data_IF_920122326144
#
_entry.id   IF_920122326144
#
_cell.length_a   1.000
_cell.length_b   1.000
_cell.length_c   1.000
_cell.angle_alpha   90.00
_cell.angle_beta   90.00
_cell.angle_gamma   90.00
#
_symmetry.space_group_name_H-M   'P 1'
#
loop_
_entity.id
_entity.type
_entity.pdbx_description
1 polymer ?
#
# COMPACT_ATOMS: atom_id res chain seq x y z
N UNK A 1 -6.76 60.95 -1.75
CA UNK A 1 -6.25 60.23 -0.90
C UNK A 1 -7.78 58.63 -1.16
N UNK A 2 -7.04 58.20 -1.84
CA UNK A 2 -7.67 56.48 -2.07
C UNK A 2 -6.97 55.81 -1.30
N UNK A 3 -7.64 55.06 -0.23
CA UNK A 3 -7.37 54.13 0.22
C UNK A 3 -7.83 52.85 0.07
N UNK A 4 -7.02 51.76 -0.77
CA UNK A 4 -7.47 50.97 -1.48
C UNK A 4 -7.17 49.89 -0.58
N UNK A 5 -8.36 49.04 -0.36
CA UNK A 5 -8.77 47.96 0.25
C UNK A 5 -8.48 46.98 -0.07
N UNK A 6 -7.11 46.11 0.07
CA UNK A 6 -6.78 44.69 -0.51
C UNK A 6 -7.73 43.91 0.07
N UNK A 7 -8.94 43.61 -1.07
CA UNK A 7 -9.49 42.06 -0.63
C UNK A 7 -7.74 40.84 -0.23
N UNK A 8 -7.94 40.29 0.79
CA UNK A 8 -7.64 39.09 0.72
C UNK A 8 -8.33 38.09 0.60
N UNK A 9 -7.85 37.30 -0.84
CA UNK A 9 -8.48 36.24 -0.84
C UNK A 9 -8.27 34.98 -0.30
N UNK A 10 -9.37 34.73 0.55
CA UNK A 10 -9.51 33.87 1.56
C UNK A 10 -9.79 32.44 0.86
N UNK A 11 -8.32 31.66 0.12
CA UNK A 11 -7.98 30.63 -0.19
C UNK A 11 -8.32 29.95 0.65
N UNK A 12 -9.93 28.83 0.81
CA UNK A 12 -9.83 27.71 1.78
C UNK A 12 -8.70 26.88 1.66
N UNK A 13 -7.78 26.97 2.62
CA UNK A 13 -6.87 25.58 2.74
C UNK A 13 -7.61 24.53 2.21
N UNK A 14 -6.87 23.78 1.61
CA UNK A 14 -7.83 22.34 1.35
C UNK A 14 -7.42 21.61 2.39
N UNK A 15 -8.20 20.72 3.12
CA UNK A 15 -8.00 20.20 3.72
C UNK A 15 -8.39 18.46 3.19
N UNK A 16 -6.87 17.89 3.25
CA UNK A 16 -6.93 16.32 2.58
C UNK A 16 -7.72 15.03 3.30
N UNK A 17 -7.87 15.50 4.85
CA UNK A 17 -8.62 14.62 6.49
C UNK A 17 -9.81 15.06 5.63
N UNK A 18 -10.89 16.31 5.34
CA UNK A 18 -11.81 16.49 5.27
C UNK A 18 -12.59 15.98 3.57
N UNK A 19 -11.29 16.26 2.68
CA UNK A 19 -11.59 15.96 1.29
C UNK A 19 -11.78 13.99 1.55
N UNK A 20 -11.23 13.03 2.36
CA UNK A 20 -11.60 11.71 2.49
C UNK A 20 -12.65 11.23 3.49
N UNK A 21 -13.41 12.05 4.12
CA UNK A 21 -14.21 11.78 4.83
C UNK A 21 -15.60 11.60 3.97
N UNK A 22 -16.53 10.89 4.62
CA UNK A 22 -17.88 10.69 4.27
C UNK A 22 -17.92 8.80 4.04
N UNK A 23 -19.45 9.07 3.33
CA UNK A 23 -20.32 7.58 3.39
C UNK A 23 -19.36 7.14 2.23
N UNK A 24 -19.78 5.38 1.58
CA UNK A 24 -19.03 5.25 0.05
C UNK A 24 -20.20 5.88 -0.92
N UNK A 25 -19.21 5.93 -2.12
CA UNK A 25 -18.83 5.08 -2.75
C UNK A 25 -17.17 5.22 -1.89
N UNK A 26 -16.65 3.97 -1.75
CA UNK A 26 -14.96 3.89 -0.76
C UNK A 26 -13.54 4.85 -1.35
N UNK A 27 -13.50 5.00 -3.04
CA UNK A 27 -13.29 6.04 -3.32
C UNK A 27 -13.19 7.72 -3.45
N UNK A 28 -14.53 8.06 -2.89
CA UNK A 28 -14.55 8.97 -2.40
C UNK A 28 -13.36 10.12 -2.25
N UNK A 29 -13.45 11.35 -2.89
CA UNK A 29 -12.14 12.16 -2.72
C UNK A 29 -11.19 11.44 -2.91
N UNK A 30 -10.46 10.68 -3.13
CA UNK A 30 -9.38 10.25 -3.71
C UNK A 30 -8.58 10.64 -4.90
N UNK A 31 -9.53 10.86 -6.36
CA UNK A 31 -9.25 11.06 -7.00
C UNK A 31 -8.88 12.77 -6.89
N UNK A 32 -9.40 13.08 -6.12
CA UNK A 32 -9.47 14.70 -5.83
C UNK A 32 -8.06 15.00 -5.15
N UNK A 33 -7.70 14.22 -4.03
CA UNK A 33 -6.87 14.21 -3.47
C UNK A 33 -4.96 14.02 -4.37
N UNK A 34 -5.30 12.61 -4.94
CA UNK A 34 -4.66 12.02 -6.11
C UNK A 34 -3.80 13.54 -7.46
N UNK A 35 -4.94 13.86 -7.31
CA UNK A 35 -4.82 15.57 -8.70
C UNK A 35 -3.96 16.47 -7.74
N UNK A 36 -4.25 16.51 -6.69
CA UNK A 36 -3.42 17.92 -6.05
C UNK A 36 -2.28 17.47 -5.38
N UNK A 37 -2.09 16.24 -5.28
CA UNK A 37 -0.82 15.55 -4.96
C UNK A 37 0.02 15.76 -6.11
N UNK A 38 -0.47 15.11 -6.99
CA UNK A 38 0.35 15.44 -8.77
C UNK A 38 0.70 16.70 -8.75
N UNK A 39 0.00 17.52 -8.43
CA UNK A 39 0.31 19.57 -8.90
C UNK A 39 0.99 19.33 -7.66
N UNK A 40 1.42 19.37 -6.57
CA UNK A 40 2.19 19.73 -5.37
C UNK A 40 2.73 18.38 -4.12
N UNK A 41 3.70 17.88 -4.72
CA UNK A 41 3.98 16.54 -4.10
C UNK A 41 4.43 16.72 -2.79
N UNK A 42 5.35 18.07 -2.47
CA UNK A 42 5.38 18.21 -0.65
C UNK A 42 4.18 18.50 0.18
N UNK A 43 2.95 18.04 -0.16
CA UNK A 43 1.72 18.12 0.31
C UNK A 43 1.44 16.29 0.82
N UNK A 44 2.95 15.38 0.47
CA UNK A 44 2.42 14.06 0.57
C UNK A 44 2.30 13.72 2.17
N UNK A 45 3.01 15.00 3.03
CA UNK A 45 2.87 14.74 4.43
C UNK A 45 1.33 15.07 5.08
N UNK A 46 0.66 15.37 4.63
CA UNK A 46 -0.56 15.89 4.91
C UNK A 46 -1.42 14.47 4.78
N UNK A 47 -1.35 13.55 3.52
CA UNK A 47 -2.27 12.22 3.08
C UNK A 47 -1.43 11.23 4.11
N UNK A 48 -0.36 11.33 4.53
CA UNK A 48 0.78 10.34 5.22
C UNK A 48 -0.03 10.49 6.43
N UNK A 49 -0.23 11.66 7.35
CA UNK A 49 -1.05 12.29 8.76
C UNK A 49 -2.76 11.28 8.81
N UNK A 50 -3.16 11.42 7.57
CA UNK A 50 -4.14 10.49 7.14
C UNK A 50 -4.30 9.20 7.60
N UNK A 51 -3.11 8.43 7.80
CA UNK A 51 -3.18 7.46 8.44
C UNK A 51 -3.26 7.03 9.69
N UNK A 52 -2.85 7.90 10.44
CA UNK A 52 -3.07 8.04 11.59
C UNK A 52 -4.54 8.89 12.13
N UNK A 53 -5.96 9.07 10.99
CA UNK A 53 -7.06 9.54 11.36
C UNK A 53 -7.58 8.44 12.62
N UNK A 54 -8.47 9.18 13.36
CA UNK A 54 -9.51 8.16 14.07
C UNK A 54 -10.84 7.80 13.68
N UNK A 55 -10.62 8.55 12.00
CA UNK A 55 -11.74 7.58 11.79
C UNK A 55 -11.20 6.55 10.62
N UNK A 56 -11.94 5.41 10.29
CA UNK A 56 -11.63 4.49 9.41
C UNK A 56 -11.70 4.67 8.35
N UNK A 57 -12.56 5.42 7.98
CA UNK A 57 -12.78 5.46 6.59
C UNK A 57 -11.63 6.37 5.84
N UNK A 58 -11.38 7.45 6.79
CA UNK A 58 -10.19 8.28 5.95
C UNK A 58 -8.66 7.55 6.29
N UNK A 59 -8.22 6.44 6.90
CA UNK A 59 -7.13 5.91 6.67
C UNK A 59 -7.32 4.84 5.75
N UNK A 60 -8.70 4.27 5.58
CA UNK A 60 -8.52 3.28 4.19
C UNK A 60 -8.72 4.05 3.00
N UNK A 61 -8.85 4.95 2.80
CA UNK A 61 -8.89 6.03 1.78
C UNK A 61 -7.08 6.82 1.49
N UNK A 62 -6.88 7.20 2.95
CA UNK A 62 -5.56 7.51 2.89
C UNK A 62 -4.59 6.40 1.94
N UNK A 63 -4.53 5.08 2.80
CA UNK A 63 -3.84 4.27 2.64
C UNK A 63 -4.48 4.11 0.83
N UNK A 64 -5.55 3.77 0.40
CA UNK A 64 -5.83 3.45 -1.37
C UNK A 64 -4.82 4.71 -2.35
N UNK A 65 -5.04 5.93 -1.84
CA UNK A 65 -4.90 7.27 -2.50
C UNK A 65 -2.97 7.23 -2.21
N UNK A 66 -2.28 6.75 -1.37
CA UNK A 66 -1.04 6.30 -1.32
C UNK A 66 -0.55 5.57 -2.27
N UNK A 67 -0.97 4.00 -2.17
CA UNK A 67 -0.81 3.29 -3.11
C UNK A 67 -0.92 3.55 -4.33
N UNK A 68 -2.10 4.29 -5.15
CA UNK A 68 -2.07 4.74 -6.39
C UNK A 68 -0.93 5.79 -6.84
N UNK A 69 -1.09 6.36 -6.09
CA UNK A 69 0.40 7.94 -5.78
C UNK A 69 1.74 7.14 -6.32
N UNK A 70 1.93 6.26 -5.03
CA UNK A 70 3.25 5.91 -5.25
C UNK A 70 3.40 4.30 -6.13
N UNK A 71 2.67 3.94 -7.16
CA UNK A 71 2.06 3.16 -8.20
C UNK A 71 3.04 3.78 -8.89
N UNK A 72 2.26 5.26 -9.52
CA UNK A 72 2.70 6.15 -10.51
C UNK A 72 3.77 6.87 -10.40
N UNK A 73 4.47 7.02 -8.81
CA UNK A 73 5.40 7.72 -8.55
C UNK A 73 6.42 7.00 -7.48
N UNK A 74 6.87 6.17 -7.92
CA UNK A 74 7.58 5.05 -6.87
C UNK A 74 8.92 5.85 -6.02
N UNK A 75 9.64 6.96 -6.59
CA UNK A 75 10.00 7.79 -5.29
C UNK A 75 9.39 8.50 -4.34
N UNK A 76 8.57 9.16 -4.78
CA UNK A 76 7.35 8.91 -3.59
C UNK A 76 7.46 8.49 -2.11
N UNK A 77 7.97 7.09 -2.29
CA UNK A 77 7.90 5.90 -1.28
C UNK A 77 9.30 5.84 -0.35
N UNK A 78 10.46 6.62 -1.14
CA UNK A 78 11.11 6.83 0.27
C UNK A 78 11.20 7.61 1.41
N UNK A 79 10.97 8.59 1.35
CA UNK A 79 10.88 9.94 2.43
C UNK A 79 9.73 9.37 3.57
N UNK A 80 8.94 7.97 2.77
CA UNK A 80 6.92 7.87 3.71
C UNK A 80 7.32 6.65 4.29
N UNK A 81 8.48 5.97 3.86
CA UNK A 81 9.57 3.85 4.03
C UNK A 81 8.82 3.96 5.77
N UNK A 82 8.89 4.91 6.39
CA UNK A 82 9.55 4.49 8.12
C UNK A 82 8.03 4.30 8.34
N UNK A 83 7.23 5.17 8.31
CA UNK A 83 5.93 5.06 7.92
C UNK A 83 4.46 4.22 8.08
N UNK A 84 5.50 3.95 6.63
CA UNK A 84 4.58 2.80 5.84
C UNK A 84 4.96 1.44 6.49
N UNK A 85 6.19 1.15 6.96
CA UNK A 85 6.49 0.01 7.82
C UNK A 85 6.29 -0.27 9.16
N UNK A 86 5.65 1.35 10.13
CA UNK A 86 5.06 1.23 11.44
C UNK A 86 3.54 0.93 11.23
N UNK A 87 2.46 1.60 9.71
CA UNK A 87 1.38 1.39 9.45
C UNK A 87 1.25 -0.31 9.22
N UNK A 88 1.83 -0.53 8.72
CA UNK A 88 2.01 -2.05 8.26
C UNK A 88 1.99 -3.20 9.62
N UNK A 89 3.13 -2.97 10.49
CA UNK A 89 3.31 -3.76 11.42
C UNK A 89 1.84 -3.59 12.55
N UNK A 90 1.19 -1.94 12.49
CA UNK A 90 0.60 -2.04 13.54
C UNK A 90 -0.60 -2.13 13.18
N UNK A 91 -1.09 -1.48 12.29
CA UNK A 91 -2.71 -1.82 11.76
C UNK A 91 -3.54 -2.40 11.60
N UNK A 92 -4.64 -3.23 12.19
CA UNK A 92 -5.64 -4.11 12.57
C UNK A 92 -6.59 -3.84 11.51
N UNK A 93 -6.82 -2.65 10.47
CA UNK A 93 -7.45 -2.72 9.41
C UNK A 93 -7.20 -3.37 7.84
N UNK A 94 -7.72 -4.03 8.18
CA UNK A 94 -7.73 -4.71 6.48
C UNK A 94 -7.79 -3.94 5.74
N UNK A 95 -8.31 -2.91 5.48
CA UNK A 95 -8.49 -1.78 4.15
C UNK A 95 -6.52 -1.36 4.10
N UNK A 96 -6.34 -0.95 5.22
CA UNK A 96 -4.71 -0.59 5.55
C UNK A 96 -4.17 -1.54 4.94
N UNK A 97 -4.39 -2.99 5.67
CA UNK A 97 -3.31 -4.13 5.51
C UNK A 97 -3.12 -4.50 4.09
N UNK A 98 -4.49 -4.43 2.86
CA UNK A 98 -4.33 -5.01 1.79
C UNK A 98 -3.59 -3.77 0.85
N UNK A 99 -3.54 -2.26 1.43
CA UNK A 99 -2.27 -1.52 0.54
C UNK A 99 -1.41 -1.46 1.04
N UNK A 100 -0.88 -1.61 2.55
CA UNK A 100 0.31 -1.91 2.78
C UNK A 100 0.96 -3.30 2.19
N UNK A 101 0.38 -4.00 2.04
CA UNK A 101 0.85 -4.77 1.25
C UNK A 101 1.28 -4.86 -0.29
N UNK A 102 0.88 -3.96 -1.06
CA UNK A 102 1.12 -3.46 -2.27
C UNK A 102 2.08 -2.53 -2.30
N UNK A 103 2.24 -1.49 -1.44
CA UNK A 103 3.56 -0.52 -1.25
C UNK A 103 4.65 -1.32 -0.60
N UNK A 104 4.64 -2.51 0.33
CA UNK A 104 6.07 -3.01 0.61
C UNK A 104 7.28 -3.52 0.08
N UNK A 105 6.69 -3.96 -1.10
CA UNK A 105 7.39 -4.84 -1.67
C UNK A 105 8.49 -3.55 -2.72
N UNK A 106 7.37 -2.42 -3.00
CA UNK A 106 8.21 -1.61 -3.67
C UNK A 106 9.03 -0.30 -3.19
N UNK A 107 9.02 -0.81 -1.63
CA UNK A 107 9.86 0.39 -1.04
C UNK A 107 11.30 -0.08 -1.25
N UNK A 108 12.05 0.98 -1.16
CA UNK A 108 13.62 0.83 -1.37
C UNK A 108 13.72 0.25 0.57
N UNK A 109 14.48 -1.05 0.48
CA UNK A 109 14.45 -2.03 1.78
C UNK A 109 16.11 -2.14 1.41
N UNK A 110 16.61 -2.34 2.66
CA UNK A 110 17.82 -2.89 2.79
C UNK A 110 18.09 -4.05 2.84
N UNK A 111 18.96 -4.76 2.65
CA UNK A 111 19.17 -6.18 2.79
C UNK A 111 18.75 -7.04 4.52
N UNK A 112 18.67 -6.09 5.16
CA UNK A 112 18.72 -6.12 6.45
C UNK A 112 17.14 -5.73 6.74
N UNK A 113 16.46 -5.42 6.01
CA UNK A 113 15.17 -5.10 6.12
C UNK A 113 14.35 -6.01 5.40
N UNK A 114 14.74 -6.80 4.38
CA UNK A 114 13.92 -7.68 3.76
C UNK A 114 13.29 -8.72 4.44
N UNK A 115 14.27 -9.90 5.42
CA UNK A 115 13.97 -10.83 6.20
C UNK A 115 12.60 -10.24 6.57
N UNK A 116 11.89 -9.01 7.48
CA UNK A 116 11.53 -8.46 8.16
C UNK A 116 10.20 -8.44 7.60
N UNK A 117 10.12 -7.63 6.69
CA UNK A 117 9.24 -7.04 5.95
C UNK A 117 8.54 -8.70 5.04
N UNK A 118 9.43 -9.51 4.97
CA UNK A 118 9.12 -11.10 4.64
C UNK A 118 8.51 -11.24 5.11
N UNK A 119 8.51 -11.52 6.61
CA UNK A 119 7.84 -12.24 8.11
C UNK A 119 6.20 -11.55 8.33
N UNK A 120 6.72 -10.18 8.11
CA UNK A 120 5.17 -9.07 8.80
C UNK A 120 4.06 -9.86 7.15
N UNK A 121 4.80 -9.98 5.69
CA UNK A 121 4.01 -10.08 5.37
C UNK A 121 3.63 -11.98 5.23
N UNK A 122 4.26 -12.84 5.39
CA UNK A 122 4.06 -14.13 5.95
C UNK A 122 2.81 -13.69 7.50
N UNK A 123 2.94 -13.12 7.84
CA UNK A 123 1.92 -13.18 9.08
C UNK A 123 0.38 -12.35 8.55
N UNK A 124 0.13 -11.93 7.67
CA UNK A 124 -0.73 -11.25 6.81
C UNK A 124 -1.26 -12.73 6.54
N UNK A 125 -0.73 -13.68 5.58
CA UNK A 125 -1.45 -14.84 5.14
C UNK A 125 -2.28 -15.42 6.26
N UNK A 126 -2.44 -15.39 7.16
CA UNK A 126 -3.05 -15.76 8.41
C UNK A 126 -3.93 -14.43 8.64
N UNK A 127 -4.35 -13.13 8.20
CA UNK A 127 -5.28 -12.78 7.97
C UNK A 127 -6.64 -13.11 7.96
N UNK A 128 -8.11 -12.52 8.05
CA UNK A 128 -8.82 -12.96 8.82
C UNK A 128 -9.87 -12.42 6.88
N UNK A 129 -9.20 -11.43 6.17
CA UNK A 129 -9.89 -11.07 4.81
C UNK A 129 -9.00 -11.81 3.96
N UNK A 130 -9.39 -12.38 3.04
CA UNK A 130 -8.75 -12.67 1.72
C UNK A 130 -8.03 -12.10 1.06
N UNK A 131 -8.78 -11.05 0.98
CA UNK A 131 -7.85 -9.67 0.16
C UNK A 131 -6.81 -9.26 0.56
N UNK A 132 -6.06 -9.08 1.68
CA UNK A 132 -4.78 -9.30 2.73
C UNK A 132 -4.45 -10.26 2.50
N UNK A 133 -4.79 -11.58 2.63
CA UNK A 133 -4.01 -12.58 2.39
C UNK A 133 -3.57 -13.07 0.87
N UNK A 134 -4.44 -12.26 -0.17
CA UNK A 134 -3.78 -12.30 -1.99
C UNK A 134 -2.65 -11.05 -1.85
N UNK A 135 -3.02 -10.19 -1.70
CA UNK A 135 -2.08 -8.96 -1.22
C UNK A 135 -1.15 -9.34 -0.54
N UNK A 136 -0.84 -9.97 0.34
CA UNK A 136 0.51 -10.49 1.28
C UNK A 136 1.34 -11.11 -0.23
N UNK A 137 0.47 -12.93 -0.40
CA UNK A 137 0.78 -13.64 -1.01
C UNK A 137 1.78 -13.05 -2.25
N UNK A 138 1.08 -12.14 -3.43
CA UNK A 138 1.78 -11.47 -4.50
C UNK A 138 3.25 -10.44 -4.09
N UNK A 139 2.80 -9.75 -2.97
CA UNK A 139 4.15 -9.27 -2.40
C UNK A 139 5.04 -9.90 -2.05
N UNK A 140 4.76 -11.41 -1.51
CA UNK A 140 6.24 -11.74 -0.78
C UNK A 140 6.85 -12.45 -2.40
N UNK A 141 6.04 -12.99 -3.11
CA UNK A 141 6.35 -13.23 -5.05
C UNK A 141 7.50 -11.66 -5.34
N UNK A 142 6.67 -10.38 -5.40
CA UNK A 142 7.58 -9.20 -5.65
C UNK A 142 8.50 -9.69 -4.78
N UNK A 143 8.74 -9.89 -3.65
CA UNK A 143 9.96 -9.84 -3.06
C UNK A 143 11.02 -10.42 -3.61
N UNK A 144 10.94 -12.34 -3.51
CA UNK A 144 11.19 -12.92 -4.30
C UNK A 144 12.48 -12.94 -5.65
N UNK A 145 11.70 -11.91 -6.80
CA UNK A 145 12.26 -11.44 -7.49
C UNK A 145 13.52 -10.11 -7.19
N UNK A 146 13.34 -9.30 -6.15
CA UNK A 146 14.64 -8.81 -5.63
C UNK A 146 15.75 -9.77 -5.12
N UNK A 147 15.31 -10.38 -4.18
CA UNK A 147 16.19 -11.19 -3.05
C UNK A 147 15.92 -12.76 -3.56
N UNK A 148 16.85 -13.55 -4.47
CA UNK A 148 16.59 -14.99 -4.82
C UNK A 148 16.65 -15.88 -3.75
N UNK A 149 17.22 -15.64 -2.52
CA UNK A 149 17.13 -16.32 -1.39
C UNK A 149 15.73 -17.18 -0.69
N UNK A 150 14.55 -15.93 -1.17
CA UNK A 150 13.16 -15.67 -0.90
C UNK A 150 12.42 -16.93 -1.57
N UNK A 151 13.01 -17.15 -2.82
CA UNK A 151 12.47 -18.03 -3.82
C UNK A 151 12.06 -19.36 -3.57
N UNK A 152 12.83 -20.14 -2.47
CA UNK A 152 11.92 -21.27 -2.20
C UNK A 152 11.28 -21.47 -0.93
N UNK A 153 11.35 -20.59 0.51
CA UNK A 153 10.32 -20.26 1.00
C UNK A 153 9.37 -19.30 0.05
N UNK A 154 9.23 -18.66 -0.49
CA UNK A 154 7.94 -18.36 -1.57
C UNK A 154 7.24 -19.34 -2.27
N UNK A 155 7.37 -20.36 -2.95
CA UNK A 155 7.14 -21.39 -3.89
C UNK A 155 6.66 -22.27 -2.96
N UNK A 156 7.01 -22.61 -1.84
CA UNK A 156 6.29 -23.80 -0.65
C UNK A 156 4.77 -23.05 -0.23
N UNK A 157 5.21 -21.65 0.25
CA UNK A 157 3.47 -20.61 0.50
C UNK A 157 2.74 -20.90 -0.85
N UNK A 158 3.22 -20.32 -2.21
CA UNK A 158 2.28 -20.45 -2.84
C UNK A 158 1.72 -21.85 -3.17
N UNK A 159 2.72 -22.95 -3.41
CA UNK A 159 1.66 -24.39 -3.25
C UNK A 159 1.17 -24.40 -2.33
N UNK A 160 1.44 -24.57 -0.72
CA UNK A 160 0.36 -24.45 0.16
C UNK A 160 -0.65 -23.32 0.28
N UNK A 161 -1.11 -22.04 -0.50
CA UNK A 161 -2.12 -21.48 -1.10
C UNK A 161 -3.01 -21.74 -1.65
N UNK A 162 -2.54 -22.64 -2.76
CA UNK A 162 -2.72 -23.08 -4.14
C UNK A 162 -3.84 -24.79 -3.32
N UNK A 163 -3.19 -25.22 -2.10
CA UNK A 163 -3.75 -26.72 -1.93
C UNK A 163 -5.07 -26.42 -0.83
N UNK A 164 -4.64 -25.70 0.31
CA UNK A 164 -5.59 -24.91 1.33
C UNK A 164 -6.66 -23.81 1.33
N UNK A 165 -5.88 -22.71 0.29
CA UNK A 165 -6.48 -21.45 0.55
C UNK A 165 -7.94 -21.24 -0.37
N UNK A 166 -8.29 -19.97 0.05
CA UNK A 166 -9.57 -19.58 -0.27
C UNK A 166 -9.87 -19.86 -1.64
N UNK A 167 -11.00 -19.48 -2.47
CA UNK A 167 -10.72 -19.53 -3.44
C UNK A 167 -10.18 -18.54 -4.32
N UNK A 168 -10.12 -17.53 -4.04
CA UNK A 168 -9.61 -16.16 -4.71
C UNK A 168 -7.67 -16.24 -4.42
N UNK A 169 -7.55 -17.07 -2.95
CA UNK A 169 -5.59 -17.07 -2.97
C UNK A 169 -5.53 -18.40 -3.40
N UNK A 170 -5.99 -19.50 -3.96
CA UNK A 170 -5.70 -20.80 -4.55
C UNK A 170 -5.41 -19.83 -6.53
N UNK A 171 -6.43 -19.05 -6.71
CA UNK A 171 -6.90 -18.31 -7.73
C UNK A 171 -5.22 -17.52 -8.48
N UNK A 172 -4.88 -17.15 -7.28
CA UNK A 172 -3.63 -16.20 -7.16
C UNK A 172 -2.63 -16.75 -6.95
N UNK A 173 -2.10 -18.05 -6.66
CA UNK A 173 -1.09 -19.28 -6.24
C UNK A 173 -0.90 -19.64 -7.58
N UNK A 174 -2.20 -20.17 -8.45
CA UNK A 174 -1.74 -20.58 -9.41
C UNK A 174 -1.42 -20.11 -10.60
N UNK A 175 -1.66 -18.77 -10.53
CA UNK A 175 -0.71 -17.59 -11.24
C UNK A 175 0.68 -17.46 -10.90
N UNK A 176 0.90 -17.32 -9.66
CA UNK A 176 2.22 -17.33 -9.41
C UNK A 176 3.11 -18.59 -9.67
N UNK A 177 2.45 -19.63 -9.34
CA UNK A 177 3.13 -20.48 -9.97
C UNK A 177 3.72 -21.04 -11.12
N UNK A 178 2.67 -20.46 -12.04
CA UNK A 178 2.91 -20.01 -13.58
C UNK A 178 4.79 -19.24 -14.12
N UNK A 179 4.16 -18.04 -13.02
CA UNK A 179 5.96 -17.40 -13.35
C UNK A 179 6.65 -17.49 -12.61
N UNK A 180 6.80 -18.35 -11.44
CA UNK A 180 7.62 -19.19 -10.96
C UNK A 180 8.69 -20.32 -11.79
N UNK A 181 7.78 -21.09 -13.11
CA UNK A 181 8.19 -21.86 -13.82
C UNK A 181 8.89 -21.06 -15.32
N UNK A 182 8.33 -19.92 -15.40
CA UNK A 182 8.72 -19.63 -16.84
C UNK A 182 9.80 -18.16 -16.38
N UNK A 183 10.41 -18.13 -15.05
CA UNK A 183 11.84 -17.58 -14.80
C UNK A 183 12.89 -17.91 -15.20
N UNK A 184 14.27 -17.35 -15.68
CA UNK A 184 15.29 -17.65 -16.40
C UNK A 184 16.26 -18.91 -15.24
N UNK A 185 15.47 -19.56 -14.35
CA UNK A 185 16.09 -20.35 -13.62
C UNK A 185 14.91 -22.02 -13.88
N UNK A 186 14.46 -21.70 -15.12
CA UNK A 186 13.19 -22.59 -14.29
C UNK A 186 13.55 -24.31 -14.52
N UNK A 187 13.39 -24.72 -13.26
CA UNK A 187 13.94 -25.73 -12.48
C UNK A 187 12.40 -26.93 -12.38
#
# INVERSE_FOLDING_TARGET
MEGGIGKRSHTRSFDTGNALRGRPPFDRGVPEVLGRMEKDPERMNELVRCLDSGDPVVRSRAADALEKLTTRRPDLLKPIKKVLLREASGSVQQEVRWHMAQMLPRLPLTQRQIPDVFSLLRSYLRDRSVIVQVCALQAMFDLSLKDPSLRGPVRELVEASCRTGAPALRARGRKLISLLKEGPDGL
#
